data_IF_546177555338
#
_entry.id   IF_546177555338
#
_cell.length_a   1.000
_cell.length_b   1.000
_cell.length_c   1.000
_cell.angle_alpha   90.00
_cell.angle_beta   90.00
_cell.angle_gamma   90.00
#
_symmetry.space_group_name_H-M   'P 1'
#
loop_
_entity.id
_entity.type
_entity.pdbx_description
1 polymer ?
#
# COMPACT_ATOMS: atom_id res chain seq x y z
N UNK A 1 -17.58 49.52 -2.35
CA UNK A 1 -18.03 48.64 -3.20
C UNK A 1 -17.47 48.59 -4.67
N UNK A 2 -16.30 47.63 -4.47
CA UNK A 2 -15.80 47.07 -5.92
C UNK A 2 -16.29 45.83 -5.66
N UNK A 3 -16.72 45.56 -6.72
CA UNK A 3 -16.70 44.20 -7.68
C UNK A 3 -15.33 43.82 -8.40
N UNK A 4 -15.22 42.37 -8.24
CA UNK A 4 -14.51 41.50 -9.84
C UNK A 4 -12.94 41.38 -9.67
N UNK A 5 -12.64 39.90 -9.75
CA UNK A 5 -11.49 39.68 -9.58
C UNK A 5 -11.43 37.95 -9.33
N UNK A 6 -11.90 37.01 -10.06
CA UNK A 6 -11.79 35.92 -10.39
C UNK A 6 -10.28 35.56 -10.25
N UNK A 7 -9.99 34.85 -9.63
CA UNK A 7 -8.80 33.73 -9.88
C UNK A 7 -8.72 32.52 -9.25
N UNK A 8 -9.87 31.69 -9.65
CA UNK A 8 -9.44 30.09 -9.97
C UNK A 8 -8.09 30.05 -10.47
N UNK A 9 -7.06 29.74 -9.20
CA UNK A 9 -5.95 28.95 -9.55
C UNK A 9 -5.78 27.55 -9.80
N UNK A 10 -5.95 26.88 -10.75
CA UNK A 10 -5.17 25.43 -10.29
C UNK A 10 -4.14 25.25 -10.86
N UNK A 11 -3.17 25.23 -9.19
CA UNK A 11 -1.99 24.56 -8.95
C UNK A 11 -2.04 22.87 -8.87
N UNK A 12 -2.34 22.24 -10.58
CA UNK A 12 -1.26 21.72 -10.71
C UNK A 12 -1.05 20.83 -9.93
N UNK A 13 -1.27 19.26 -10.56
CA UNK A 13 -0.59 18.32 -9.92
C UNK A 13 0.87 18.38 -9.97
N UNK A 14 1.26 17.85 -8.81
CA UNK A 14 2.64 17.22 -8.51
C UNK A 14 2.62 16.12 -8.95
N UNK A 15 2.42 15.84 -10.55
CA UNK A 15 3.07 14.67 -10.78
C UNK A 15 4.49 14.52 -11.17
N UNK A 16 5.37 13.87 -10.64
CA UNK A 16 6.96 13.46 -11.41
C UNK A 16 8.39 13.90 -10.91
N UNK A 17 8.25 13.86 -9.62
CA UNK A 17 9.47 13.61 -9.08
C UNK A 17 9.99 11.70 -9.57
N UNK A 18 9.53 11.63 -10.65
CA UNK A 18 10.24 10.62 -11.22
C UNK A 18 12.14 10.97 -11.34
N UNK A 19 13.07 10.23 -10.19
CA UNK A 19 14.40 10.49 -10.32
C UNK A 19 14.94 9.79 -9.10
N UNK A 20 14.97 9.56 -7.94
CA UNK A 20 15.41 8.56 -7.32
C UNK A 20 14.77 7.81 -6.34
N UNK A 21 15.12 6.99 -5.85
CA UNK A 21 14.95 6.04 -4.81
C UNK A 21 13.30 4.90 -5.71
N UNK A 22 14.09 4.32 -6.60
CA UNK A 22 13.63 2.61 -6.52
C UNK A 22 13.44 1.63 -5.63
N UNK A 23 13.69 2.00 -3.97
CA UNK A 23 14.18 0.68 -3.35
C UNK A 23 13.43 1.41 -2.38
N UNK A 24 12.05 2.32 -2.34
CA UNK A 24 11.47 2.34 -1.24
C UNK A 24 10.25 1.56 -1.51
N UNK A 25 9.52 1.85 -2.28
CA UNK A 25 7.88 1.42 -2.49
C UNK A 25 7.95 -0.32 -1.80
N UNK A 26 8.97 -1.37 -2.25
CA UNK A 26 9.20 -2.76 -1.93
C UNK A 26 9.59 -3.26 -0.51
N UNK A 27 10.66 -1.52 0.01
CA UNK A 27 10.79 -1.54 1.25
C UNK A 27 9.52 -1.34 2.32
N UNK A 28 8.77 0.12 1.84
CA UNK A 28 7.44 0.43 2.69
C UNK A 28 6.52 -0.96 2.49
N UNK A 29 5.92 -1.48 1.46
CA UNK A 29 5.19 -2.57 1.22
C UNK A 29 5.95 -3.46 1.85
N UNK A 30 7.14 -3.97 2.46
CA UNK A 30 7.79 -5.13 3.67
C UNK A 30 7.34 -4.42 4.89
N UNK A 31 7.58 -3.37 5.12
CA UNK A 31 7.30 -2.34 6.25
C UNK A 31 5.42 -2.82 6.92
N UNK A 32 4.85 -2.51 5.75
CA UNK A 32 3.55 -2.47 6.04
C UNK A 32 2.93 -3.92 6.44
N UNK A 33 3.82 -5.04 5.36
CA UNK A 33 3.35 -5.98 5.91
C UNK A 33 3.79 -6.44 7.23
N UNK A 34 4.83 -6.24 7.54
CA UNK A 34 5.28 -7.00 9.39
C UNK A 34 4.60 -5.57 10.02
N UNK A 35 3.80 -4.63 9.98
CA UNK A 35 2.96 -4.09 10.50
C UNK A 35 1.72 -4.62 11.02
N UNK A 36 1.30 -5.34 9.81
CA UNK A 36 -0.02 -6.05 9.68
C UNK A 36 0.36 -6.89 10.16
N UNK A 37 1.21 -7.68 10.00
CA UNK A 37 1.72 -8.90 10.87
C UNK A 37 1.87 -8.97 12.38
N UNK A 38 2.50 -7.36 13.07
CA UNK A 38 2.35 -7.37 14.47
C UNK A 38 1.14 -6.93 14.91
N UNK A 39 0.11 -5.89 14.00
CA UNK A 39 -1.32 -5.85 14.51
C UNK A 39 -2.29 -7.03 14.50
N UNK A 40 -1.62 -8.07 13.84
CA UNK A 40 -2.65 -9.57 14.22
C UNK A 40 -1.79 -10.45 14.78
N UNK A 41 -1.30 -10.33 15.72
CA UNK A 41 -0.14 -11.22 16.44
C UNK A 41 -1.47 -11.75 17.56
N UNK A 42 -2.30 -10.84 18.11
CA UNK A 42 -3.24 -11.02 19.33
C UNK A 42 -4.45 -11.98 18.84
N UNK A 43 -4.81 -12.28 17.45
CA UNK A 43 -5.64 -12.93 16.91
C UNK A 43 -4.87 -14.10 16.27
N UNK A 44 -3.78 -13.80 15.75
CA UNK A 44 -3.10 -15.38 14.93
C UNK A 44 -1.70 -15.89 15.17
N UNK A 45 -1.75 -15.62 16.61
CA UNK A 45 -0.36 -16.42 17.35
C UNK A 45 -0.36 -17.78 16.64
N UNK A 46 -1.25 -18.80 16.51
CA UNK A 46 -1.27 -20.30 15.75
C UNK A 46 -1.05 -20.19 14.31
N UNK A 47 -1.39 -18.70 13.88
CA UNK A 47 -1.88 -19.09 12.04
C UNK A 47 -1.17 -17.77 11.94
N UNK A 48 -0.32 -17.85 11.28
CA UNK A 48 0.43 -16.25 11.14
C UNK A 48 -0.12 -15.72 9.63
N UNK A 49 -0.03 -14.38 9.31
CA UNK A 49 0.11 -14.05 8.09
C UNK A 49 1.36 -14.64 7.17
N UNK A 50 1.46 -15.10 5.89
CA UNK A 50 2.46 -15.40 5.11
C UNK A 50 3.59 -13.79 5.31
N UNK A 51 4.47 -14.13 5.23
CA UNK A 51 5.50 -13.11 5.17
C UNK A 51 5.65 -12.28 3.56
N UNK A 52 5.56 -11.30 3.52
CA UNK A 52 6.39 -10.44 1.85
C UNK A 52 7.74 -10.51 1.62
N UNK A 53 8.55 -11.16 0.98
CA UNK A 53 9.77 -11.10 0.61
C UNK A 53 10.26 -9.61 -0.18
N UNK A 54 10.95 -8.75 -0.18
CA UNK A 54 10.93 -7.72 -0.26
C UNK A 54 12.12 -7.32 -1.68
N UNK A 55 12.61 -8.82 -1.77
CA UNK A 55 14.13 -9.08 -2.78
C UNK A 55 13.43 -9.71 -4.16
N UNK A 56 12.47 -10.14 -3.54
CA UNK A 56 11.71 -10.61 -4.88
C UNK A 56 10.74 -9.26 -5.68
N UNK A 57 10.34 -8.50 -4.62
CA UNK A 57 9.87 -7.48 -4.85
C UNK A 57 11.08 -6.11 -5.99
N UNK A 58 11.93 -6.02 -5.19
CA UNK A 58 13.08 -5.34 -5.82
C UNK A 58 13.51 -5.85 -7.15
N UNK A 59 13.71 -7.18 -7.27
CA UNK A 59 13.91 -7.64 -8.87
C UNK A 59 13.27 -7.98 -10.21
N UNK A 60 12.11 -7.46 -9.56
CA UNK A 60 10.97 -7.37 -10.77
C UNK A 60 10.36 -6.03 -10.54
N UNK A 61 10.29 -5.28 -9.53
CA UNK A 61 9.66 -3.93 -9.96
C UNK A 61 9.62 -3.41 -11.01
N UNK A 62 10.45 -3.01 -11.87
CA UNK A 62 10.87 -2.55 -13.10
C UNK A 62 9.31 -3.24 -13.88
N UNK A 63 8.83 -4.20 -14.26
CA UNK A 63 7.82 -4.61 -14.73
C UNK A 63 6.21 -4.32 -14.37
N UNK A 64 6.51 -3.92 -12.95
CA UNK A 64 5.55 -2.57 -12.83
C UNK A 64 5.01 -1.46 -13.72
N UNK A 65 3.77 -1.16 -14.15
CA UNK A 65 3.36 0.39 -14.51
C UNK A 65 2.89 1.07 -13.20
N UNK A 66 3.11 2.07 -13.72
CA UNK A 66 3.15 3.87 -13.06
C UNK A 66 1.66 3.36 -12.45
N UNK A 67 0.79 2.75 -12.89
CA UNK A 67 -0.92 2.84 -12.16
C UNK A 67 -0.64 1.43 -10.98
N UNK A 68 0.20 0.93 -11.24
CA UNK A 68 0.58 -0.50 -10.35
C UNK A 68 1.55 -0.08 -9.14
N UNK A 69 1.71 1.16 -9.72
CA UNK A 69 2.98 1.51 -8.44
C UNK A 69 1.82 2.51 -7.66
N UNK A 70 0.89 3.42 -8.38
CA UNK A 70 0.24 3.95 -7.18
C UNK A 70 -0.65 2.88 -6.86
N UNK A 71 -1.14 1.68 -6.86
CA UNK A 71 -2.12 0.52 -6.25
C UNK A 71 -0.95 0.58 -5.09
N UNK A 72 0.06 0.17 -5.11
CA UNK A 72 1.21 -0.57 -4.41
C UNK A 72 1.17 0.57 -3.20
N UNK A 73 1.17 1.91 -3.41
CA UNK A 73 0.99 3.06 -2.38
C UNK A 73 -0.29 3.06 -1.09
N UNK A 74 -1.60 2.89 -2.73
CA UNK A 74 -2.44 2.75 -2.21
C UNK A 74 -2.98 1.77 -1.08
N UNK A 75 -2.01 0.29 -1.24
CA UNK A 75 -2.45 -0.74 -0.80
C UNK A 75 -1.36 -0.80 0.46
N UNK A 76 -0.45 -0.08 0.71
CA UNK A 76 0.81 0.36 1.93
C UNK A 76 -0.19 1.23 2.71
N UNK A 77 -0.67 2.40 2.53
CA UNK A 77 -1.69 3.51 2.84
C UNK A 77 -2.53 2.49 3.34
N UNK A 78 -3.46 1.46 3.31
CA UNK A 78 -5.14 0.80 4.03
C UNK A 78 -4.25 0.23 4.90
N UNK A 79 -3.11 -0.75 4.77
CA UNK A 79 -2.83 -1.54 5.81
C UNK A 79 -1.81 -0.69 7.05
N UNK A 80 -1.73 0.45 6.90
CA UNK A 80 -1.05 1.41 7.49
C UNK A 80 -2.35 1.87 8.83
N UNK A 81 -3.87 2.31 8.16
CA UNK A 81 -4.30 2.58 8.39
C UNK A 81 -5.42 1.30 9.49
N UNK A 82 -5.12 0.20 9.01
CA UNK A 82 -5.68 -0.68 10.41
C UNK A 82 -5.22 -0.77 11.73
N UNK A 83 -5.91 -0.94 12.31
CA UNK A 83 -6.58 -0.56 13.47
C UNK A 83 -5.47 -2.06 14.43
N UNK A 84 -5.06 -2.91 15.68
CA UNK A 84 -4.27 -3.63 15.93
C UNK A 84 -5.85 -4.89 16.01
N UNK A 85 -5.42 -6.18 15.85
CA UNK A 85 -6.46 -6.88 15.93
C UNK A 85 -7.04 -7.35 17.47
N UNK A 86 -8.44 -7.18 17.45
CA UNK A 86 -8.76 -7.87 18.71
C UNK A 86 -9.56 -8.61 18.61
N UNK A 87 -9.30 -10.11 19.60
CA UNK A 87 -10.00 -11.48 19.55
C UNK A 87 -11.27 -11.04 19.28
N UNK A 88 -12.30 -10.06 20.05
CA UNK A 88 -13.87 -10.30 19.70
C UNK A 88 -14.32 -9.50 18.53
N UNK A 89 -13.25 -8.81 18.01
CA UNK A 89 -13.09 -7.96 16.16
C UNK A 89 -12.45 -9.17 15.39
N UNK A 90 -12.18 -10.26 15.58
CA UNK A 90 -11.12 -10.77 14.45
C UNK A 90 -11.36 -10.71 12.84
N UNK A 91 -13.16 -11.05 12.70
CA UNK A 91 -13.57 -11.35 11.06
C UNK A 91 -13.29 -9.65 11.14
N UNK A 92 -13.45 -8.61 11.17
CA UNK A 92 -13.69 -7.42 10.81
C UNK A 92 -12.50 -7.23 10.53
N UNK A 93 -10.85 -7.53 11.41
CA UNK A 93 -9.88 -7.16 11.22
C UNK A 93 -9.08 -7.90 9.93
N UNK A 94 -9.49 -8.96 9.88
CA UNK A 94 -9.44 -9.61 8.63
C UNK A 94 -10.14 -9.19 7.36
N UNK A 95 -11.44 -8.98 7.02
CA UNK A 95 -11.79 -8.44 6.46
C UNK A 95 -11.39 -7.13 6.13
N UNK A 96 -10.51 -6.23 7.04
CA UNK A 96 -10.02 -5.43 6.51
C UNK A 96 -8.54 -5.34 5.83
N UNK A 97 -7.52 -6.22 6.33
CA UNK A 97 -6.76 -7.34 5.30
C UNK A 97 -7.29 -7.65 4.15
N UNK A 98 -8.26 -8.02 3.88
CA UNK A 98 -8.67 -8.36 2.16
C UNK A 98 -9.25 -7.12 1.51
N UNK A 99 -9.87 -6.51 2.10
CA UNK A 99 -10.04 -4.85 1.77
C UNK A 99 -8.91 -4.15 1.27
N UNK A 100 -8.26 -4.00 1.92
CA UNK A 100 -6.53 -3.51 1.43
C UNK A 100 -5.62 -4.60 0.66
N UNK A 101 -6.29 -5.76 0.24
CA UNK A 101 -5.63 -6.70 -0.74
C UNK A 101 -6.66 -6.65 -2.40
N UNK A 102 -7.80 -5.88 -1.93
CA UNK A 102 -8.46 -5.54 -3.42
C UNK A 102 -7.95 -4.18 -4.42
N UNK A 103 -6.91 -3.77 -3.69
CA UNK A 103 -6.09 -2.90 -4.46
C UNK A 103 -5.62 -3.90 -5.65
N UNK A 104 -6.31 -3.71 -6.84
CA UNK A 104 -5.59 -4.56 -8.14
C UNK A 104 -4.38 -3.62 -9.21
N UNK A 105 -3.21 -5.02 -8.82
CA UNK A 105 -2.63 -4.55 -9.76
C UNK A 105 -2.56 -5.70 -11.02
N UNK A 106 -2.06 -5.08 -12.11
CA UNK A 106 -1.63 -5.55 -12.96
C UNK A 106 -1.58 -7.24 -13.24
N UNK A 107 -1.86 -8.40 -13.54
CA UNK A 107 -1.05 -9.81 -13.48
C UNK A 107 0.62 -9.73 -13.32
N UNK A 108 0.67 -9.23 -14.44
CA UNK A 108 2.57 -8.98 -14.63
C UNK A 108 2.86 -8.45 -13.17
N UNK A 109 2.48 -7.21 -13.12
CA UNK A 109 3.05 -6.59 -11.48
C UNK A 109 2.77 -7.52 -10.12
N UNK A 110 1.85 -7.88 -10.56
CA UNK A 110 1.61 -9.21 -8.94
C UNK A 110 2.42 -10.82 -9.05
N UNK A 111 2.11 -10.48 -10.38
CA UNK A 111 3.69 -11.81 -10.19
C UNK A 111 4.47 -11.85 -9.92
N UNK A 112 5.50 -10.41 -10.34
CA UNK A 112 6.75 -10.08 -10.07
C UNK A 112 6.96 -9.95 -8.61
N UNK A 113 5.85 -9.36 -8.31
CA UNK A 113 5.77 -8.63 -6.40
C UNK A 113 5.50 -10.22 -5.66
N UNK A 114 4.40 -10.95 -6.21
CA UNK A 114 4.19 -11.59 -4.91
C UNK A 114 4.29 -13.23 -5.38
#
# INVERSE_FOLDING_TARGET
MRKSGWMLAPLAAAVAVLGGCRSTACEDLAKAYAEVARKSQPCLEHAPLPPFDPTRCEQNLQQCGGEDLDQIDAQIECYRALGTCDPGQKASFLQGITHCDSHVLSNTCEAAIF
#
